data_IF_426149560070
#
_entry.id   IF_426149560070
#
_cell.length_a   1.000
_cell.length_b   1.000
_cell.length_c   1.000
_cell.angle_alpha   90.00
_cell.angle_beta   90.00
_cell.angle_gamma   90.00
#
_symmetry.space_group_name_H-M   'P 1'
#
loop_
_entity.id
_entity.type
_entity.pdbx_description
1 polymer ?
#
# COMPACT_ATOMS: atom_id res chain seq x y z
N UNK A 1 -18.09 -35.08 0.38
CA UNK A 1 -17.12 -34.78 -1.07
C UNK A 1 -16.55 -33.50 -0.89
N UNK A 2 -15.59 -32.76 -1.44
CA UNK A 2 -15.32 -31.04 -1.19
C UNK A 2 -14.80 -30.79 -2.67
N UNK A 3 -15.69 -29.58 -3.33
CA UNK A 3 -15.24 -29.07 -4.79
C UNK A 3 -14.04 -28.07 -5.15
N UNK A 4 -13.96 -27.97 -5.89
CA UNK A 4 -12.63 -26.67 -6.16
C UNK A 4 -13.33 -26.17 -6.63
N UNK A 5 -13.36 -24.74 -6.63
CA UNK A 5 -14.27 -23.84 -6.70
C UNK A 5 -13.30 -22.71 -7.55
N UNK A 6 -12.27 -23.02 -7.59
CA UNK A 6 -11.38 -21.72 -8.63
C UNK A 6 -11.34 -20.82 -7.68
N UNK A 7 -10.33 -19.91 -8.19
CA UNK A 7 -10.33 -18.36 -7.38
C UNK A 7 -11.79 -17.39 -7.43
N UNK A 8 -12.03 -17.45 -6.19
CA UNK A 8 -13.42 -16.55 -5.80
C UNK A 8 -12.87 -15.14 -6.20
N UNK A 9 -12.97 -14.63 -7.20
CA UNK A 9 -12.60 -13.33 -7.55
C UNK A 9 -13.50 -11.98 -6.73
N UNK A 10 -12.63 -11.32 -6.33
CA UNK A 10 -13.61 -10.10 -5.97
C UNK A 10 -13.97 -8.96 -6.66
N UNK A 11 -15.11 -8.48 -6.86
CA UNK A 11 -16.00 -7.07 -8.10
C UNK A 11 -14.80 -6.36 -7.70
N UNK A 12 -14.45 -5.93 -8.74
CA UNK A 12 -13.54 -4.46 -8.82
C UNK A 12 -13.63 -3.76 -8.42
N UNK A 13 -13.03 -2.75 -8.23
CA UNK A 13 -13.20 -1.66 -7.27
C UNK A 13 -13.33 -0.32 -7.90
N UNK A 14 -14.55 0.17 -7.64
CA UNK A 14 -15.47 1.24 -8.29
C UNK A 14 -14.95 2.78 -8.98
N UNK A 15 -13.69 2.81 -8.38
CA UNK A 15 -12.54 4.04 -9.20
C UNK A 15 -12.02 3.60 -9.95
N UNK A 16 -11.97 4.75 -11.16
CA UNK A 16 -11.24 4.83 -12.33
C UNK A 16 -9.90 5.35 -12.36
N UNK A 17 -8.79 4.44 -12.97
CA UNK A 17 -7.39 4.44 -12.06
C UNK A 17 -7.04 6.13 -12.50
N UNK A 18 -7.56 6.96 -13.08
CA UNK A 18 -7.26 8.56 -13.10
C UNK A 18 -7.71 9.12 -11.82
N UNK A 19 -8.65 8.34 -11.53
CA UNK A 19 -9.81 9.27 -9.96
C UNK A 19 -8.19 8.40 -9.09
N UNK A 20 -7.48 7.16 -9.00
CA UNK A 20 -6.90 6.66 -7.87
C UNK A 20 -5.66 7.77 -7.79
N UNK A 21 -5.33 8.14 -9.07
CA UNK A 21 -3.67 8.60 -9.42
C UNK A 21 -4.31 10.14 -8.84
N UNK A 22 -5.74 10.83 -9.06
CA UNK A 22 -5.91 12.35 -8.63
C UNK A 22 -5.65 12.37 -6.83
N UNK A 23 -6.82 11.26 -6.41
CA UNK A 23 -6.43 11.35 -5.15
C UNK A 23 -5.46 10.90 -4.28
N UNK A 24 -3.94 10.21 -4.57
CA UNK A 24 -2.69 9.69 -4.57
C UNK A 24 -2.06 11.01 -4.76
N UNK A 25 -2.47 11.99 -5.41
CA UNK A 25 -1.38 12.81 -6.25
C UNK A 25 -0.35 12.08 -6.71
N UNK A 26 -0.19 11.53 -7.73
CA UNK A 26 0.62 10.45 -8.68
C UNK A 26 0.89 11.69 -9.70
N UNK A 27 1.74 12.14 -9.85
CA UNK A 27 2.42 12.56 -11.17
C UNK A 27 1.97 12.21 -12.29
N UNK A 28 1.94 13.04 -13.24
CA UNK A 28 2.17 11.80 -14.53
C UNK A 28 3.64 11.28 -15.20
N UNK A 29 4.39 11.59 -14.92
CA UNK A 29 5.60 11.37 -14.97
C UNK A 29 5.98 9.75 -13.65
N UNK A 30 5.01 10.08 -12.94
CA UNK A 30 5.65 9.26 -11.48
C UNK A 30 4.74 7.50 -11.93
N UNK A 31 5.58 6.91 -11.62
CA UNK A 31 4.92 5.41 -11.38
C UNK A 31 4.87 5.31 -10.00
N UNK A 32 3.33 4.43 -9.97
CA UNK A 32 2.82 4.03 -8.59
C UNK A 32 3.14 2.82 -8.46
N UNK A 33 3.88 2.35 -7.12
CA UNK A 33 3.90 0.85 -6.44
C UNK A 33 2.95 0.88 -5.32
N UNK A 34 2.07 -0.31 -5.11
CA UNK A 34 1.65 -0.49 -4.19
C UNK A 34 2.11 -1.72 -3.57
N UNK A 35 2.27 -1.27 -2.55
CA UNK A 35 3.16 -2.43 -1.05
C UNK A 35 1.93 -3.33 -0.73
N UNK A 36 1.65 -4.31 -0.56
CA UNK A 36 0.85 -5.43 0.05
C UNK A 36 1.27 -6.70 0.52
N UNK A 37 1.73 -6.49 2.02
CA UNK A 37 2.47 -7.46 2.31
C UNK A 37 1.63 -8.75 3.06
N UNK A 38 0.20 -8.37 3.44
CA UNK A 38 -1.13 -9.32 3.81
C UNK A 38 -1.02 -8.64 5.03
N UNK A 39 -1.94 -9.73 5.39
CA UNK A 39 -1.97 -9.74 7.19
C UNK A 39 -1.09 -10.10 7.96
N UNK A 40 -0.33 -11.27 7.50
CA UNK A 40 0.70 -11.92 8.88
C UNK A 40 1.68 -11.47 9.31
N UNK A 41 2.46 -12.14 10.16
CA UNK A 41 3.09 -11.26 10.97
C UNK A 41 5.04 -11.11 9.64
N UNK A 42 4.86 -11.81 9.19
CA UNK A 42 5.62 -11.70 7.53
C UNK A 42 5.99 -10.68 7.01
N UNK A 43 4.85 -9.61 7.11
CA UNK A 43 5.15 -8.58 6.38
C UNK A 43 5.93 -7.45 6.91
N UNK A 44 6.59 -7.86 7.92
CA UNK A 44 7.63 -6.16 8.02
C UNK A 44 8.90 -6.41 7.14
N UNK A 45 9.22 -7.91 7.03
CA UNK A 45 10.67 -7.95 6.47
C UNK A 45 10.11 -7.34 4.78
N UNK A 46 9.11 -8.04 4.25
CA UNK A 46 8.79 -7.68 3.01
C UNK A 46 9.36 -5.47 2.71
N UNK A 47 7.93 -5.00 3.83
CA UNK A 47 8.21 -3.86 3.75
C UNK A 47 9.63 -2.91 4.01
N UNK A 48 10.38 -3.56 5.06
CA UNK A 48 11.55 -2.92 5.16
C UNK A 48 12.54 -3.20 4.14
N UNK A 49 12.60 -4.53 3.23
CA UNK A 49 13.68 -4.63 2.92
C UNK A 49 13.21 -3.82 1.32
N UNK A 50 11.79 -3.59 0.79
CA UNK A 50 11.32 -2.68 -0.03
C UNK A 50 12.07 -1.05 0.33
N UNK A 51 11.90 -0.60 1.17
CA UNK A 51 12.16 0.92 2.23
C UNK A 51 13.31 0.93 1.37
N UNK A 52 14.78 -0.02 1.98
CA UNK A 52 15.85 0.25 1.75
C UNK A 52 16.17 0.34 0.40
N UNK A 53 15.48 -0.53 -0.22
CA UNK A 53 15.66 -0.70 -1.89
C UNK A 53 15.50 0.38 -2.60
N UNK A 54 14.07 1.14 -2.17
CA UNK A 54 14.13 2.54 -2.79
C UNK A 54 15.29 3.09 -2.23
N UNK A 55 15.55 3.39 -1.53
CA UNK A 55 16.45 4.42 -1.27
C UNK A 55 17.38 4.28 -1.52
N UNK A 56 18.12 2.95 -2.24
CA UNK A 56 19.60 3.01 -3.48
C UNK A 56 18.90 3.08 -4.67
N UNK A 57 17.83 3.12 -4.91
CA UNK A 57 17.25 3.29 -6.35
C UNK A 57 17.64 4.67 -7.04
N UNK A 58 18.40 4.32 -8.10
CA UNK A 58 18.97 6.09 -9.04
C UNK A 58 17.43 6.70 -9.14
N UNK A 59 17.62 8.39 -9.19
CA UNK A 59 16.87 9.41 -9.19
C UNK A 59 16.17 9.54 -10.38
N UNK A 60 16.41 8.69 -11.62
CA UNK A 60 15.87 8.54 -12.72
C UNK A 60 14.09 8.04 -13.38
N UNK A 61 13.73 7.49 -12.07
CA UNK A 61 12.54 7.08 -12.07
C UNK A 61 11.59 7.54 -10.87
N UNK A 62 10.74 8.74 -11.07
CA UNK A 62 10.00 9.36 -9.84
C UNK A 62 9.41 7.94 -9.44
N UNK A 63 9.25 7.03 -8.62
CA UNK A 63 8.49 6.61 -8.32
C UNK A 63 7.43 6.73 -6.75
N UNK A 64 6.35 6.95 -6.33
CA UNK A 64 5.41 7.07 -5.71
C UNK A 64 5.32 5.64 -4.94
N UNK A 65 4.96 5.51 -3.77
CA UNK A 65 4.52 4.32 -2.77
C UNK A 65 3.23 4.43 -2.36
N UNK A 66 2.64 3.69 -2.25
CA UNK A 66 1.62 3.07 -0.75
C UNK A 66 1.78 2.02 -0.36
N UNK A 67 1.49 2.04 0.84
CA UNK A 67 2.45 0.46 1.63
C UNK A 67 0.74 0.68 2.14
N UNK A 68 0.24 -0.47 2.30
CA UNK A 68 -0.54 -1.57 3.18
C UNK A 68 0.34 -2.16 4.08
N UNK A 69 0.39 -1.70 5.37
CA UNK A 69 0.54 -2.36 6.38
C UNK A 69 0.47 -3.73 6.85
N UNK A 70 -0.95 -3.38 6.74
CA UNK A 70 -1.90 -4.79 7.10
C UNK A 70 -2.46 -4.80 8.38
N UNK A 71 -3.92 -5.45 9.06
CA UNK A 71 -4.43 -4.82 10.15
C UNK A 71 -3.65 -5.31 11.37
N UNK A 72 -2.64 -6.33 11.59
CA UNK A 72 -1.98 -7.41 12.31
C UNK A 72 -1.01 -7.01 12.42
N UNK A 73 -0.03 -6.00 11.53
CA UNK A 73 1.41 -4.80 12.08
C UNK A 73 1.50 -4.63 13.39
N UNK A 74 2.08 -4.64 13.77
CA UNK A 74 2.21 -4.12 15.29
C UNK A 74 3.38 -2.93 14.78
N UNK A 75 2.44 -1.45 16.40
CA UNK A 75 2.67 -0.47 15.92
C UNK A 75 4.67 -0.13 16.15
N UNK A 76 4.48 -0.65 17.02
CA UNK A 76 6.77 -0.81 16.86
C UNK A 76 6.99 -0.51 15.57
N UNK A 77 6.31 -1.98 14.80
CA UNK A 77 6.79 -1.92 13.13
C UNK A 77 6.62 -0.87 11.92
N UNK A 78 4.81 -0.20 12.24
CA UNK A 78 4.73 1.01 11.82
C UNK A 78 5.49 2.32 12.15
N UNK A 79 5.83 2.24 13.39
CA UNK A 79 6.76 3.60 14.07
C UNK A 79 7.94 3.52 13.28
N UNK A 80 8.31 2.37 12.92
CA UNK A 80 9.70 2.11 12.45
C UNK A 80 9.98 2.58 11.14
N UNK A 81 9.14 2.32 10.30
CA UNK A 81 8.82 2.11 8.79
C UNK A 81 8.21 3.95 8.60
N UNK A 82 7.87 4.67 9.55
CA UNK A 82 8.12 6.31 9.62
C UNK A 82 9.00 7.02 9.39
N UNK A 83 9.82 6.31 10.98
CA UNK A 83 11.04 6.89 10.30
C UNK A 83 11.97 6.57 9.58
N UNK A 84 12.09 5.32 9.28
CA UNK A 84 12.78 4.85 8.21
C UNK A 84 12.76 6.03 7.11
N UNK A 85 11.16 6.03 6.59
CA UNK A 85 10.20 6.95 5.38
C UNK A 85 11.32 8.78 5.58
N UNK A 86 10.92 9.03 7.05
CA UNK A 86 11.13 10.28 7.66
C UNK A 86 12.91 10.60 7.11
N UNK A 87 13.71 9.56 7.82
CA UNK A 87 15.61 9.66 7.59
C UNK A 87 15.53 9.44 5.94
N UNK A 88 15.20 8.73 5.14
CA UNK A 88 15.38 8.62 3.96
C UNK A 88 14.76 9.56 3.23
N UNK A 89 14.36 10.32 3.35
CA UNK A 89 13.34 11.20 2.56
C UNK A 89 12.09 10.35 1.35
N UNK A 90 11.70 9.35 1.78
CA UNK A 90 11.37 8.93 0.65
C UNK A 90 9.87 9.02 0.31
N UNK A 91 9.64 8.90 -0.93
CA UNK A 91 8.24 9.33 -1.56
C UNK A 91 7.57 7.82 -0.99
N UNK A 92 6.93 7.74 -0.04
CA UNK A 92 6.01 7.16 0.30
C UNK A 92 5.11 7.47 1.30
N UNK A 93 3.89 6.72 1.42
CA UNK A 93 2.64 6.69 2.06
C UNK A 93 2.31 5.30 2.79
N UNK A 94 1.98 5.39 3.63
CA UNK A 94 1.54 4.29 4.81
C UNK A 94 0.29 4.49 5.43
N UNK A 95 -0.84 3.32 5.05
CA UNK A 95 -2.09 3.46 5.21
C UNK A 95 -2.02 1.64 5.94
N UNK A 96 -3.47 1.98 6.86
CA UNK A 96 -3.80 0.86 7.59
C UNK A 96 -4.91 0.55 7.13
N UNK A 97 -5.80 1.35 5.94
CA UNK A 97 -6.83 1.16 5.93
C UNK A 97 -7.20 1.05 4.36
N UNK A 98 -7.52 0.29 3.43
CA UNK A 98 -7.69 -0.04 1.93
C UNK A 98 -9.22 0.82 1.66
N UNK A 99 -9.04 1.60 1.88
CA UNK A 99 -10.57 3.25 2.21
C UNK A 99 -10.26 3.27 0.52
N UNK A 100 -8.75 3.48 0.04
CA UNK A 100 -8.69 3.75 -1.59
C UNK A 100 -9.22 2.53 -2.36
N UNK A 101 -10.00 1.87 -2.10
CA UNK A 101 -10.76 0.91 -3.20
C UNK A 101 -11.70 0.44 -3.06
N UNK A 102 -12.23 0.69 -1.92
CA UNK A 102 -13.12 -0.08 -0.96
C UNK A 102 -14.29 1.15 -1.85
N UNK A 103 -15.79 0.12 -2.81
CA UNK A 103 -16.80 1.19 -2.65
C UNK A 103 -17.61 1.95 -1.40
N UNK A 104 -17.83 3.34 -1.92
CA UNK A 104 -18.23 4.26 -0.47
C UNK A 104 -19.02 3.57 -0.06
N UNK A 105 -20.19 1.96 -0.54
CA UNK A 105 -20.95 1.42 0.48
C UNK A 105 -20.73 0.52 1.26
N UNK A 106 -18.97 0.12 1.26
CA UNK A 106 -18.91 -0.88 1.92
C UNK A 106 -17.98 -0.01 2.97
N UNK A 107 -17.84 1.41 3.08
CA UNK A 107 -17.30 2.17 4.30
C UNK A 107 -18.37 2.16 5.74
N UNK A 108 -17.32 1.82 6.93
CA UNK A 108 -17.99 1.46 7.99
C UNK A 108 -18.28 3.31 8.24
N UNK A 109 -19.28 3.84 9.06
CA UNK A 109 -19.52 4.65 9.63
C UNK A 109 -18.38 5.43 10.53
N UNK A 110 -18.11 6.69 9.85
CA UNK A 110 -16.92 7.28 10.77
C UNK A 110 -17.40 7.15 12.13
N UNK A 111 -16.59 6.96 13.16
CA UNK A 111 -17.13 7.29 14.64
C UNK A 111 -16.08 8.06 15.26
#
# INVERSE_FOLDING_TARGET
MTKFCGYIRREYGCKSPKIIRQELQVKSDEKLVLVTPGGGGDGYNLVKTYLQGLAQMPSQQPIKSLIFSGPEMPEAQRQEFAQTIEQMDLPVQISDVFRLILPATWMPPIR
#
